data_IF_617117711070
#
_entry.id   IF_617117711070
#
_cell.length_a   1.000
_cell.length_b   1.000
_cell.length_c   1.000
_cell.angle_alpha   90.00
_cell.angle_beta   90.00
_cell.angle_gamma   90.00
#
_symmetry.space_group_name_H-M   'P 1'
#
loop_
_entity.id
_entity.type
_entity.pdbx_description
1 polymer ?
#
# COMPACT_ATOMS: atom_id res chain seq x y z
N UNK A 1 9.43 -22.59 -26.49
CA UNK A 1 9.18 -21.95 -25.12
C UNK A 1 7.68 -21.13 -25.37
N UNK A 2 7.30 -21.54 -24.60
CA UNK A 2 6.07 -20.78 -24.06
C UNK A 2 5.79 -19.04 -23.99
N UNK A 3 5.42 -18.63 -25.03
CA UNK A 3 5.19 -17.40 -24.60
C UNK A 3 4.72 -16.49 -23.81
N UNK A 4 5.83 -16.11 -22.83
CA UNK A 4 5.74 -15.37 -21.34
C UNK A 4 5.47 -14.50 -21.34
N UNK A 5 3.95 -14.06 -21.82
CA UNK A 5 3.49 -12.60 -21.47
C UNK A 5 3.51 -12.36 -20.32
N UNK A 6 3.93 -11.25 -20.06
CA UNK A 6 3.93 -10.48 -18.40
C UNK A 6 2.11 -9.44 -19.10
N UNK A 7 1.17 -9.83 -17.89
CA UNK A 7 0.12 -9.17 -17.40
C UNK A 7 0.09 -8.34 -16.58
N UNK A 8 -0.71 -7.52 -17.19
CA UNK A 8 -1.50 -6.19 -15.66
C UNK A 8 -2.79 -6.24 -16.09
N UNK A 9 -3.68 -6.52 -15.24
CA UNK A 9 -5.31 -6.61 -14.84
C UNK A 9 -6.17 -6.11 -13.73
N UNK A 10 -7.34 -5.47 -13.32
CA UNK A 10 -7.99 -5.31 -12.42
C UNK A 10 -8.83 -6.62 -12.15
N UNK A 11 -8.84 -7.21 -10.74
CA UNK A 11 -10.06 -7.99 -10.65
C UNK A 11 -10.08 -7.73 -9.41
N UNK A 12 -11.92 -7.85 -9.12
CA UNK A 12 -12.56 -7.96 -7.91
C UNK A 12 -11.96 -8.82 -6.66
N UNK A 13 -11.25 -8.87 -5.57
CA UNK A 13 -10.84 -9.99 -4.46
C UNK A 13 -11.41 -9.65 -3.39
N UNK A 14 -12.64 -10.56 -3.19
CA UNK A 14 -12.83 -10.96 -1.71
C UNK A 14 -12.12 -11.27 -0.34
N UNK A 15 -11.90 -10.39 0.34
CA UNK A 15 -11.48 -10.59 1.52
C UNK A 15 -12.68 -10.19 2.48
N UNK A 16 -12.07 -11.19 3.81
CA UNK A 16 -12.98 -10.65 5.07
C UNK A 16 -12.47 -9.77 5.58
N UNK A 17 -13.26 -8.69 6.11
CA UNK A 17 -12.68 -7.66 6.56
C UNK A 17 -13.12 -7.11 7.47
N UNK A 18 -12.61 -7.13 8.76
CA UNK A 18 -13.47 -6.38 9.87
C UNK A 18 -13.45 -4.55 9.89
N UNK A 19 -14.52 -3.92 9.70
CA UNK A 19 -15.06 -3.03 9.64
C UNK A 19 -14.45 -1.78 10.62
N UNK A 20 -13.81 -0.20 9.82
CA UNK A 20 -13.39 0.90 10.71
C UNK A 20 -14.92 1.21 10.50
N UNK A 21 -15.21 2.51 11.94
CA UNK A 21 -16.72 3.07 12.01
C UNK A 21 -16.00 4.26 10.91
N UNK A 22 -17.07 4.97 10.78
CA UNK A 22 -16.93 6.27 10.00
C UNK A 22 -16.05 6.96 10.65
N UNK A 23 -14.89 8.05 9.40
CA UNK A 23 -14.05 8.75 10.26
C UNK A 23 -14.49 9.57 11.55
N UNK A 24 -13.46 10.12 12.59
CA UNK A 24 -14.18 11.15 12.93
C UNK A 24 -14.39 12.54 12.44
N UNK A 25 -15.60 13.05 12.35
CA UNK A 25 -16.08 14.52 11.74
C UNK A 25 -14.92 15.39 12.74
N UNK A 26 -15.03 15.35 13.50
CA UNK A 26 -14.07 16.62 14.61
C UNK A 26 -12.78 16.45 14.01
N UNK A 27 -12.43 18.02 13.23
CA UNK A 27 -10.74 18.14 13.32
C UNK A 27 -9.69 17.89 14.29
N UNK A 28 -8.60 17.30 14.19
CA UNK A 28 -7.90 16.90 15.00
C UNK A 28 -6.66 17.80 15.26
N UNK A 29 -6.39 18.50 16.06
CA UNK A 29 -5.00 19.75 15.31
C UNK A 29 -3.89 18.96 16.74
N UNK A 30 -2.69 19.35 16.23
CA UNK A 30 -1.78 19.25 16.95
C UNK A 30 -0.93 19.65 18.20
N UNK A 31 -1.73 18.66 19.55
CA UNK A 31 -1.32 19.07 20.60
C UNK A 31 -0.12 18.73 21.32
N UNK A 32 0.58 18.18 20.49
CA UNK A 32 2.41 17.54 20.75
C UNK A 32 2.46 16.08 20.85
N UNK A 33 1.65 15.57 20.92
CA UNK A 33 1.39 13.63 20.30
C UNK A 33 2.51 13.61 19.18
N UNK A 34 3.44 12.34 19.90
CA UNK A 34 4.25 12.12 19.48
C UNK A 34 4.40 10.66 18.83
N UNK A 35 4.79 10.41 17.17
CA UNK A 35 4.25 8.96 16.31
C UNK A 35 5.64 8.49 16.21
N UNK A 36 6.25 7.27 16.45
CA UNK A 36 7.20 6.28 16.04
C UNK A 36 8.56 7.74 15.18
N UNK A 37 8.53 8.76 16.53
CA UNK A 37 9.68 9.97 15.61
C UNK A 37 9.58 10.67 14.93
N UNK A 38 8.01 10.89 15.23
CA UNK A 38 7.54 11.66 13.67
C UNK A 38 7.11 12.70 15.03
N UNK A 39 6.42 13.89 14.68
CA UNK A 39 5.24 14.66 15.36
C UNK A 39 3.69 14.27 14.86
N UNK A 40 3.01 13.56 15.34
CA UNK A 40 1.84 12.99 15.28
C UNK A 40 0.52 14.30 14.33
N UNK A 41 0.96 14.68 13.58
CA UNK A 41 0.07 15.64 12.76
C UNK A 41 -0.80 14.90 11.90
N UNK A 42 -2.59 14.90 11.90
CA UNK A 42 -3.11 14.69 11.27
C UNK A 42 -3.89 15.18 10.22
N UNK A 43 -4.55 16.42 10.91
CA UNK A 43 -4.91 17.74 9.88
C UNK A 43 -4.10 17.80 8.87
N UNK A 44 -5.39 17.80 7.53
CA UNK A 44 -6.57 17.51 7.44
C UNK A 44 -7.11 16.39 7.55
N UNK A 45 -6.57 15.73 7.63
CA UNK A 45 -6.80 13.64 7.67
C UNK A 45 -8.18 13.85 9.01
N UNK A 46 -9.37 13.10 8.63
CA UNK A 46 -10.02 12.60 10.03
C UNK A 46 -9.30 11.06 10.63
N UNK A 47 -9.70 11.07 11.88
CA UNK A 47 -9.35 9.92 12.47
C UNK A 47 -10.01 8.97 11.94
N UNK A 48 -9.29 7.42 11.84
CA UNK A 48 -9.40 6.03 11.63
C UNK A 48 -9.62 5.28 13.00
N UNK A 49 -10.16 5.71 13.94
CA UNK A 49 -9.46 5.54 15.41
C UNK A 49 -10.60 4.47 16.12
N UNK A 50 -11.90 4.47 15.46
CA UNK A 50 -13.00 3.44 16.04
C UNK A 50 -12.83 1.82 15.60
N UNK A 51 -12.40 0.86 15.93
CA UNK A 51 -12.42 -0.29 15.42
C UNK A 51 -13.92 -1.08 15.63
N UNK A 52 -14.59 -1.69 14.67
CA UNK A 52 -15.36 -2.85 15.37
C UNK A 52 -14.96 -4.53 14.71
N UNK A 53 -15.51 -5.30 15.41
CA UNK A 53 -15.97 -6.18 15.72
C UNK A 53 -16.90 -7.01 14.29
N UNK A 54 -17.51 -5.88 13.48
CA UNK A 54 -18.44 -6.57 12.42
C UNK A 54 -17.45 -6.98 11.04
N UNK A 55 -17.24 -8.39 11.05
CA UNK A 55 -16.49 -8.84 10.08
C UNK A 55 -17.44 -9.21 8.90
N UNK A 56 -16.63 -8.36 8.06
CA UNK A 56 -17.98 -9.09 6.30
C UNK A 56 -16.64 -8.99 5.64
N UNK A 57 -17.45 -9.82 4.51
CA UNK A 57 -16.75 -9.78 3.20
C UNK A 57 -16.77 -9.00 2.03
N UNK A 58 -15.42 -7.95 2.08
CA UNK A 58 -16.00 -6.85 1.59
C UNK A 58 -14.42 -7.26 0.02
N UNK A 59 -15.38 -6.53 -1.22
CA UNK A 59 -14.69 -6.81 -2.38
C UNK A 59 -14.00 -5.45 -2.59
N UNK A 60 -12.57 -5.90 -2.62
CA UNK A 60 -11.93 -4.69 -3.44
C UNK A 60 -11.20 -4.87 -4.65
N UNK A 61 -11.36 -3.85 -4.94
CA UNK A 61 -10.62 -3.40 -6.95
C UNK A 61 -8.98 -3.88 -6.66
N UNK A 62 -8.17 -5.08 -6.82
CA UNK A 62 -7.45 -5.58 -6.63
C UNK A 62 -6.46 -5.54 -8.17
N UNK A 63 -5.20 -4.74 -8.23
CA UNK A 63 -4.32 -4.78 -9.49
C UNK A 63 -3.68 -6.17 -9.77
N UNK A 64 -3.58 -6.67 -10.52
CA UNK A 64 -2.24 -7.89 -10.83
C UNK A 64 -1.20 -7.59 -11.79
N UNK A 65 -0.25 -7.77 -11.11
CA UNK A 65 1.24 -8.35 -12.54
C UNK A 65 1.55 -9.71 -12.34
N UNK A 66 1.92 -10.10 -13.57
CA UNK A 66 2.00 -11.39 -13.19
C UNK A 66 2.62 -11.87 -14.53
N UNK A 67 3.49 -12.39 -14.51
CA UNK A 67 4.68 -13.17 -15.40
C UNK A 67 4.38 -14.83 -15.09
N UNK A 68 5.45 -15.75 -16.01
CA UNK A 68 5.92 -16.73 -15.39
C UNK A 68 6.19 -17.35 -14.48
N UNK A 69 7.15 -15.75 -13.50
CA UNK A 69 7.53 -16.43 -12.40
C UNK A 69 7.23 -16.12 -11.26
N UNK A 70 6.28 -14.57 -11.19
CA UNK A 70 5.89 -14.30 -10.13
C UNK A 70 4.13 -13.93 -10.47
N UNK A 71 2.82 -13.73 -9.21
CA UNK A 71 2.08 -12.99 -9.55
C UNK A 71 2.08 -12.18 -8.13
N UNK A 72 1.92 -10.91 -8.64
CA UNK A 72 1.66 -9.83 -7.30
C UNK A 72 0.42 -9.46 -7.51
N UNK A 73 -0.01 -9.01 -5.99
CA UNK A 73 -1.66 -8.70 -6.11
C UNK A 73 -1.03 -6.97 -5.05
N UNK A 74 -1.90 -5.94 -6.09
CA UNK A 74 -1.49 -4.62 -5.13
C UNK A 74 -3.34 -4.54 -4.87
N UNK A 75 -3.08 -3.64 -3.83
CA UNK A 75 -4.43 -3.17 -3.42
C UNK A 75 -4.70 -1.24 -3.08
N UNK A 76 -4.89 -0.60 -4.69
CA UNK A 76 -4.76 0.76 -4.15
C UNK A 76 -5.77 1.22 -3.22
N UNK A 77 -7.30 0.29 -2.71
CA UNK A 77 -7.94 0.89 -1.98
C UNK A 77 -7.10 0.52 -0.72
N UNK A 78 -6.08 -0.02 -0.13
CA UNK A 78 -5.68 0.33 1.31
C UNK A 78 -4.26 0.41 0.96
N UNK A 79 -3.82 1.98 0.79
CA UNK A 79 -2.72 2.84 0.80
C UNK A 79 -1.71 2.12 -0.59
N UNK A 80 -2.34 1.64 -1.50
CA UNK A 80 -0.83 0.44 -2.69
C UNK A 80 -0.73 -0.29 -2.31
N UNK A 81 -1.01 -0.68 -1.26
CA UNK A 81 -0.09 -1.74 -0.60
C UNK A 81 0.16 -3.33 -1.58
N UNK A 82 1.16 -3.37 -1.40
CA UNK A 82 1.57 -4.81 -2.25
C UNK A 82 0.72 -6.02 -1.01
N UNK A 83 -0.02 -6.41 -1.74
CA UNK A 83 -0.50 -7.42 -0.60
C UNK A 83 -0.54 -8.76 -0.71
N UNK A 84 -0.32 -9.30 -2.33
CA UNK A 84 0.45 -10.80 -1.48
C UNK A 84 1.61 -10.55 -3.37
N UNK A 85 1.98 -11.51 -2.67
CA UNK A 85 2.94 -11.92 -3.95
C UNK A 85 3.73 -13.06 -3.78
N UNK A 86 3.45 -13.76 -5.17
CA UNK A 86 3.55 -15.25 -5.12
C UNK A 86 4.55 -15.61 -5.89
N UNK A 87 5.43 -16.69 -5.40
CA UNK A 87 6.47 -17.16 -6.58
C UNK A 87 5.87 -18.63 -6.58
N UNK A 88 5.75 -18.32 -8.39
CA UNK A 88 4.94 -19.70 -8.98
C UNK A 88 5.79 -20.56 -9.29
N UNK A 89 6.94 -21.03 -9.11
CA UNK A 89 8.10 -21.72 -9.22
C UNK A 89 8.08 -22.89 -8.08
N UNK A 90 7.32 -22.26 -6.80
CA UNK A 90 7.44 -23.29 -5.93
C UNK A 90 6.24 -23.54 -5.08
N UNK A 91 5.27 -22.43 -5.44
CA UNK A 91 4.11 -21.75 -4.54
C UNK A 91 3.79 -21.09 -3.52
N UNK A 92 4.72 -20.72 -3.27
CA UNK A 92 5.15 -19.42 -2.36
C UNK A 92 5.04 -18.47 -2.11
N UNK A 93 3.66 -17.69 -1.10
CA UNK A 93 3.69 -16.12 -0.77
C UNK A 93 4.82 -15.92 -0.42
N UNK A 94 6.18 -14.97 -1.23
CA UNK A 94 7.54 -14.50 -0.37
C UNK A 94 7.50 -12.81 0.40
N UNK A 95 5.97 -13.25 0.47
CA UNK A 95 5.33 -11.92 1.49
C UNK A 95 4.07 -12.36 2.27
N UNK A 96 4.23 -12.12 3.57
CA UNK A 96 3.11 -12.22 4.28
C UNK A 96 2.08 -11.93 3.71
N UNK A 97 0.91 -12.31 2.94
CA UNK A 97 -0.24 -12.23 3.00
C UNK A 97 -1.17 -12.47 3.98
N UNK A 98 -1.98 -11.56 4.14
CA UNK A 98 -3.47 -11.49 4.96
C UNK A 98 -4.26 -12.50 4.49
N UNK A 99 -5.29 -13.37 5.08
CA UNK A 99 -5.94 -13.87 4.47
C UNK A 99 -7.46 -13.26 5.39
N UNK A 100 -7.60 -11.96 5.98
CA UNK A 100 -8.14 -11.34 6.77
C UNK A 100 -7.72 -10.07 6.83
N UNK A 101 -8.59 -8.55 6.47
CA UNK A 101 -7.99 -7.53 6.72
C UNK A 101 -8.89 -7.34 7.98
N UNK A 102 -8.06 -7.24 9.19
CA UNK A 102 -8.27 -6.84 10.43
C UNK A 102 -7.03 -5.64 11.41
N UNK A 103 -8.00 -4.46 10.76
CA UNK A 103 -6.96 -3.26 11.35
C UNK A 103 -6.44 -3.29 12.79
N UNK A 104 -5.75 -2.71 13.29
CA UNK A 104 -5.36 -2.22 14.90
C UNK A 104 -4.65 -0.71 14.74
N UNK A 105 -4.87 -0.38 16.01
CA UNK A 105 -5.06 1.24 16.31
C UNK A 105 -3.37 1.36 16.48
N UNK A 106 -2.31 0.75 15.24
CA UNK A 106 -1.28 1.24 15.00
C UNK A 106 -1.41 2.37 14.10
N UNK A 107 -1.75 2.96 13.39
CA UNK A 107 -1.87 3.82 12.24
C UNK A 107 -1.82 5.16 12.98
N UNK A 108 -1.18 6.34 12.25
CA UNK A 108 -1.06 7.63 12.72
C UNK A 108 -2.68 8.29 12.49
N UNK A 109 -3.56 7.76 12.06
CA UNK A 109 -4.90 8.16 11.92
C UNK A 109 -5.69 6.98 12.76
N UNK A 110 -4.90 5.82 13.40
CA UNK A 110 -5.44 4.65 13.89
C UNK A 110 -5.35 3.70 13.48
N UNK A 111 -6.46 3.15 12.70
CA UNK A 111 -6.37 1.99 11.55
C UNK A 111 -5.25 2.10 10.51
N UNK A 112 -4.83 0.53 11.00
CA UNK A 112 -3.51 -0.06 10.06
C UNK A 112 -3.28 -1.53 10.22
N UNK A 113 -2.97 -1.96 9.16
CA UNK A 113 -3.00 -3.39 9.08
C UNK A 113 -1.31 -4.03 8.50
N UNK A 114 -1.17 -4.97 9.20
CA UNK A 114 0.43 -6.23 8.67
C UNK A 114 -0.03 -6.82 7.38
N UNK A 115 1.33 -7.24 7.22
CA UNK A 115 1.55 -8.08 6.30
C UNK A 115 1.57 -7.52 4.74
N UNK A 116 2.38 -7.93 3.73
CA UNK A 116 2.64 -7.80 2.27
C UNK A 116 4.36 -6.58 2.57
N UNK A 117 3.71 -5.49 1.74
CA UNK A 117 4.90 -4.23 1.51
C UNK A 117 3.92 -2.96 1.57
N UNK A 118 3.75 -2.22 2.83
CA UNK A 118 3.44 -0.76 3.23
C UNK A 118 4.25 0.60 2.46
N UNK A 119 4.06 1.55 2.03
CA UNK A 119 4.70 2.25 2.09
C UNK A 119 4.91 3.74 2.70
N UNK A 120 5.74 3.61 3.67
CA UNK A 120 5.61 4.73 4.10
C UNK A 120 6.45 6.17 4.24
N UNK A 121 5.41 7.07 3.39
CA UNK A 121 6.02 8.01 2.61
C UNK A 121 5.38 9.26 3.25
N UNK A 122 5.29 10.09 3.98
CA UNK A 122 6.80 10.92 4.30
C UNK A 122 7.14 10.21 5.86
N UNK A 123 6.48 9.37 6.55
CA UNK A 123 6.42 8.61 7.74
C UNK A 123 6.48 7.63 7.42
N UNK A 124 6.56 7.23 8.77
CA UNK A 124 6.80 5.31 9.84
C UNK A 124 5.44 5.52 10.55
N UNK A 125 4.33 4.89 10.77
CA UNK A 125 3.17 4.27 9.28
C UNK A 125 3.16 5.02 8.81
N UNK A 126 2.76 5.72 7.51
CA UNK A 126 2.18 6.61 7.19
C UNK A 126 0.57 6.96 8.01
N UNK A 127 0.26 8.47 7.29
CA UNK A 127 -0.67 8.83 7.66
C UNK A 127 -2.18 7.57 7.12
N UNK A 128 -1.99 7.85 6.00
CA UNK A 128 -3.27 7.69 4.78
C UNK A 128 -2.85 5.62 4.41
N UNK A 129 -2.43 5.38 5.66
CA UNK A 129 -1.70 3.98 4.76
C UNK A 129 -2.47 3.17 4.58
N UNK A 130 -3.94 3.27 5.35
CA UNK A 130 -5.30 2.50 5.51
C UNK A 130 -6.34 3.40 4.85
N UNK A 131 -6.28 3.86 4.01
CA UNK A 131 -6.88 5.13 2.73
C UNK A 131 -6.58 4.10 1.16
N UNK A 132 -7.59 5.04 0.24
CA UNK A 132 -7.26 4.26 -0.93
C UNK A 132 -6.27 5.88 -1.28
N UNK A 133 -5.50 4.95 -2.18
CA UNK A 133 -4.62 5.64 -3.51
C UNK A 133 -4.98 5.70 -4.53
N UNK A 134 -4.82 7.02 -5.37
CA UNK A 134 -4.78 6.86 -6.68
C UNK A 134 -3.85 5.67 -7.42
N UNK A 135 -3.98 5.63 -8.69
CA UNK A 135 -3.07 4.55 -8.93
C UNK A 135 -3.43 4.77 -10.81
N UNK A 136 -2.70 4.16 -11.51
CA UNK A 136 -2.38 3.60 -12.97
C UNK A 136 -1.95 2.56 -13.79
N UNK A 137 -2.02 2.12 -14.80
CA UNK A 137 -1.88 0.69 -15.54
C UNK A 137 -0.92 1.24 -16.37
N UNK A 138 0.02 0.91 -16.78
CA UNK A 138 1.32 1.00 -17.66
C UNK A 138 1.70 -0.25 -18.70
N UNK A 139 1.48 0.03 -19.64
CA UNK A 139 2.62 -1.39 -20.45
C UNK A 139 3.81 -0.60 -20.81
N UNK A 140 5.12 -1.15 -21.17
CA UNK A 140 6.09 -0.97 -21.31
C UNK A 140 6.23 -1.00 -22.94
N UNK A 141 7.15 -0.69 -23.67
CA UNK A 141 7.97 -1.02 -25.08
C UNK A 141 8.93 -2.55 -24.79
N UNK A 142 9.39 -2.71 -23.62
CA UNK A 142 10.18 -4.23 -23.52
C UNK A 142 9.17 -4.92 -22.95
N UNK A 143 8.17 -5.32 -23.34
CA UNK A 143 6.63 -6.03 -22.56
C UNK A 143 6.68 -5.89 -20.79
N UNK A 144 7.28 -5.44 -20.38
CA UNK A 144 7.25 -5.05 -19.14
C UNK A 144 5.44 -4.24 -18.93
N UNK A 145 5.24 -4.85 -17.56
CA UNK A 145 4.17 -4.07 -17.25
C UNK A 145 4.32 -2.94 -15.75
N UNK A 146 3.81 -2.01 -15.31
CA UNK A 146 3.97 -1.33 -14.53
C UNK A 146 2.78 -0.88 -13.57
N UNK A 147 2.38 -1.14 -12.57
CA UNK A 147 1.16 -0.35 -11.92
C UNK A 147 2.23 0.74 -11.24
N UNK A 148 1.26 1.77 -11.32
CA UNK A 148 1.71 3.52 -10.74
C UNK A 148 0.99 3.57 -9.37
N UNK A 149 1.19 3.31 -8.35
CA UNK A 149 0.42 4.11 -7.18
C UNK A 149 0.69 5.37 -6.25
N UNK A 150 0.04 5.95 -6.17
CA UNK A 150 1.01 7.38 -5.00
C UNK A 150 -0.48 8.13 -5.02
N UNK A 151 -0.08 9.15 -3.79
CA UNK A 151 -0.97 10.31 -3.83
C UNK A 151 -0.35 11.63 -3.53
N UNK A 152 -1.14 12.75 -3.09
CA UNK A 152 -0.52 14.17 -2.68
C UNK A 152 -0.48 13.94 -1.15
N UNK A 153 0.16 13.97 -0.40
CA UNK A 153 -0.15 14.00 1.12
C UNK A 153 -0.27 15.39 1.68
N UNK A 154 -1.68 15.90 1.79
CA UNK A 154 -2.35 16.89 2.29
C UNK A 154 -1.64 17.66 3.58
N UNK A 155 -0.61 16.94 4.28
CA UNK A 155 -0.12 17.81 5.63
C UNK A 155 0.96 18.34 5.23
N UNK A 156 1.81 18.04 3.89
CA UNK A 156 3.31 18.66 3.55
C UNK A 156 2.46 19.41 1.65
N UNK A 157 1.98 18.81 1.47
CA UNK A 157 1.72 18.96 -0.17
C UNK A 157 2.39 18.43 -0.74
N UNK A 158 3.70 17.17 -0.59
CA UNK A 158 4.66 16.54 -1.03
C UNK A 158 3.18 15.32 -1.78
N UNK A 159 3.88 15.32 -3.21
CA UNK A 159 3.63 13.97 -3.82
C UNK A 159 4.45 12.86 -3.72
N UNK A 160 4.00 11.51 -3.43
CA UNK A 160 4.73 10.75 -3.60
C UNK A 160 4.10 9.64 -4.49
N UNK A 161 4.87 8.58 -5.43
CA UNK A 161 4.74 7.62 -6.75
C UNK A 161 5.22 6.58 -6.38
N UNK A 162 5.01 5.46 -6.34
CA UNK A 162 5.36 4.17 -6.62
C UNK A 162 5.43 2.98 -7.80
N UNK A 163 5.95 3.16 -8.79
CA UNK A 163 6.11 2.08 -9.78
C UNK A 163 6.76 0.75 -9.31
N UNK A 164 5.51 -0.03 -9.75
CA UNK A 164 5.48 -1.50 -9.03
C UNK A 164 5.76 -2.12 -10.60
N UNK A 165 7.00 -2.45 -11.13
CA UNK A 165 7.40 -3.10 -12.85
C UNK A 165 7.63 -4.64 -12.35
N UNK A 166 7.01 -5.58 -13.46
CA UNK A 166 7.43 -7.23 -13.69
C UNK A 166 7.83 -7.18 -14.97
N UNK A 167 8.91 -7.67 -15.26
CA UNK A 167 9.30 -8.06 -16.76
C UNK A 167 9.27 -9.36 -17.04
N UNK A 168 9.32 -9.53 -18.17
CA UNK A 168 9.14 -10.72 -19.08
C UNK A 168 10.62 -11.59 -18.88
N UNK A 169 10.42 -12.82 -18.14
CA UNK A 169 11.81 -13.19 -18.51
C UNK A 169 12.11 -13.61 -16.75
N UNK A 170 11.74 -12.45 -15.70
CA UNK A 170 12.45 -12.49 -14.49
C UNK A 170 11.71 -12.55 -13.57
N UNK A 171 12.22 -13.15 -12.07
CA UNK A 171 11.38 -13.87 -11.11
C UNK A 171 11.65 -12.50 -10.53
N UNK A 172 11.54 -11.21 -10.09
CA UNK A 172 11.44 -10.35 -9.42
C UNK A 172 10.56 -9.54 -9.53
N UNK A 173 10.00 -8.16 -8.93
CA UNK A 173 9.37 -6.94 -9.14
C UNK A 173 10.29 -5.98 -8.66
N UNK A 174 10.38 -4.63 -9.42
CA UNK A 174 11.16 -3.44 -9.28
C UNK A 174 10.28 -2.59 -8.66
N UNK A 175 10.70 -1.90 -7.52
CA UNK A 175 9.88 -0.55 -7.22
C UNK A 175 11.13 0.51 -7.47
N UNK A 176 9.97 1.41 -8.36
CA UNK A 176 10.41 2.57 -8.53
C UNK A 176 9.98 3.57 -7.63
N UNK A 177 10.76 4.20 -6.76
CA UNK A 177 9.65 5.60 -5.96
C UNK A 177 10.66 6.73 -6.43
N UNK A 178 9.45 7.65 -6.54
CA UNK A 178 9.44 9.05 -6.75
C UNK A 178 8.71 9.95 -5.78
N UNK A 179 9.73 10.92 -4.93
CA UNK A 179 8.89 11.68 -4.13
C UNK A 179 8.99 13.24 -4.86
N UNK A 180 8.10 14.04 -4.70
CA UNK A 180 8.50 15.54 -5.24
C UNK A 180 7.53 16.39 -4.43
N UNK A 181 8.30 17.18 -3.91
CA UNK A 181 8.28 18.40 -2.66
C UNK A 181 7.60 19.19 -3.94
N UNK A 182 6.62 19.67 -3.91
CA UNK A 182 5.70 20.80 -4.54
C UNK A 182 5.55 21.97 -3.80
N UNK A 183 6.10 22.54 -2.76
CA UNK A 183 6.03 23.11 -1.91
C UNK A 183 7.47 24.17 -2.24
N UNK A 184 7.80 25.65 -2.32
CA UNK A 184 8.64 26.41 -1.73
C UNK A 184 9.46 26.26 -0.61
N UNK A 185 8.92 25.64 0.12
CA UNK A 185 9.90 25.02 1.68
C UNK A 185 10.24 24.02 1.50
N UNK A 186 11.29 23.90 2.54
CA UNK A 186 12.26 22.44 2.99
C UNK A 186 11.62 21.70 3.11
N UNK A 187 11.23 20.41 3.06
CA UNK A 187 10.49 19.44 4.30
C UNK A 187 10.88 17.65 4.64
N UNK A 188 10.80 17.58 5.31
CA UNK A 188 11.72 16.44 6.17
C UNK A 188 11.23 15.10 5.41
N UNK A 189 11.71 14.08 5.32
CA UNK A 189 10.92 12.69 4.61
C UNK A 189 11.87 12.00 5.64
N UNK A 190 11.28 10.62 5.88
CA UNK A 190 11.01 9.13 5.89
C UNK A 190 10.77 8.74 4.93
N UNK A 191 11.53 7.70 4.13
CA UNK A 191 11.08 6.60 3.05
C UNK A 191 11.40 5.49 3.17
N UNK A 192 10.27 4.27 3.88
CA UNK A 192 10.63 3.26 4.19
C UNK A 192 9.58 2.28 3.47
N UNK A 193 9.83 1.23 2.97
CA UNK A 193 9.07 0.57 2.63
C UNK A 193 8.87 -0.88 3.45
N UNK A 194 8.10 -0.73 3.98
CA UNK A 194 7.76 -1.70 5.50
C UNK A 194 7.18 -3.18 4.65
N UNK A 195 8.29 -4.14 4.87
CA UNK A 195 7.98 -5.28 4.08
C UNK A 195 7.88 -6.39 5.71
N UNK A 196 6.76 -7.05 5.44
CA UNK A 196 5.95 -7.89 6.26
C UNK A 196 6.72 -10.10 5.44
N UNK A 197 7.13 -10.57 6.18
CA UNK A 197 7.84 -11.59 6.03
C UNK A 197 7.53 -13.09 7.09
N UNK A 198 7.08 -14.12 6.52
CA UNK A 198 6.56 -15.16 7.65
C UNK A 198 8.66 -15.34 8.14
N UNK A 199 7.90 -15.50 9.68
CA UNK A 199 9.38 -15.34 10.10
C UNK A 199 9.38 -17.11 11.23
N UNK A 200 8.88 -17.58 10.71
CA UNK A 200 9.03 -18.93 10.83
C UNK A 200 8.27 -20.30 9.93
N UNK A 201 8.53 -21.25 10.14
CA UNK A 201 7.87 -22.31 9.34
C UNK A 201 6.39 -22.46 8.88
#
# INVERSE_FOLDING_TARGET
>A
LADSTTKIWEEPLVIPTYEVSKPDPNPRFYTGRTYQGAQGRVYPYPMLDVLTDSRKDKTYQAVYLENEYVKICVLPEIGGRVFSALDKTNNYDFLYRQHVIKPALIGMLGAWISGGIEWCIPHHHRATTFMPVDYTLQENSDGSKTVWVGEIELRHRMKWVIGLTVYPEKSYMEATIKIINRTPFVNSILCWANVAVHANE
#
